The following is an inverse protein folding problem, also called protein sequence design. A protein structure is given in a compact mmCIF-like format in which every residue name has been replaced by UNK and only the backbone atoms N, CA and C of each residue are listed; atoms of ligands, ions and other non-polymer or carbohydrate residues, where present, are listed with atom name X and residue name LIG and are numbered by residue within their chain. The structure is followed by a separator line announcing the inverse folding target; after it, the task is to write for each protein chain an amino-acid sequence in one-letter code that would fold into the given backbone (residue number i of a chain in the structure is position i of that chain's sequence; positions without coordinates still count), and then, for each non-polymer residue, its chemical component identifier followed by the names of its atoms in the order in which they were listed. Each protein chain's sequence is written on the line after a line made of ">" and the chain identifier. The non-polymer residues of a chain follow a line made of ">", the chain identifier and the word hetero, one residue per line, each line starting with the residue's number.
data_IF_324492073202
#
_entry.id   IF_324492073202
#
_cell.length_a   1.000
_cell.length_b   1.000
_cell.length_c   1.000
_cell.angle_alpha   90.00
_cell.angle_beta   90.00
_cell.angle_gamma   90.00
#
_symmetry.space_group_name_H-M   'P 1'
#
loop_
_entity.id
_entity.type
_entity.pdbx_description
1 polymer ?
#
# COMPACT_ATOMS: atom_id res chain seq x y z
N UNK A 1 -17.03 -2.80 0.66
CA UNK A 1 -16.55 -1.65 1.26
C UNK A 1 -16.34 -1.91 3.01
N UNK A 2 -15.69 -1.81 3.61
CA UNK A 2 -15.24 -1.81 5.01
C UNK A 2 -14.85 -0.23 6.20
N UNK A 3 -16.03 -0.35 7.05
CA UNK A 3 -15.91 0.59 7.15
C UNK A 3 -14.81 0.18 8.52
N UNK A 4 -13.60 1.08 8.66
CA UNK A 4 -13.21 0.43 10.33
C UNK A 4 -14.05 -0.15 11.59
N UNK A 5 -14.91 1.49 11.62
CA UNK A 5 -15.14 1.70 13.24
C UNK A 5 -16.26 0.32 13.59
N UNK A 6 -16.95 -0.01 12.18
CA UNK A 6 -18.53 -0.71 11.90
C UNK A 6 -18.24 -2.29 11.92
N UNK A 7 -16.84 -2.01 11.03
CA UNK A 7 -16.83 -3.96 10.25
C UNK A 7 -15.88 -4.60 11.10
N UNK A 8 -14.65 -3.62 12.00
CA UNK A 8 -13.38 -4.55 12.10
C UNK A 8 -13.76 -5.67 13.02
N UNK A 9 -14.62 -5.89 13.76
CA UNK A 9 -15.41 -6.86 14.75
C UNK A 9 -15.56 -8.20 13.56
N UNK A 10 -16.03 -7.67 12.44
CA UNK A 10 -17.02 -8.86 12.16
C UNK A 10 -15.98 -9.44 11.19
N UNK A 11 -14.27 -8.26 10.66
CA UNK A 11 -13.83 -9.14 9.96
C UNK A 11 -12.72 -9.89 10.79
N UNK A 12 -12.50 -9.55 12.05
CA UNK A 12 -11.87 -10.70 13.19
C UNK A 12 -12.61 -11.41 13.59
N UNK A 13 -13.80 -11.44 13.19
CA UNK A 13 -14.99 -13.17 13.86
C UNK A 13 -14.64 -14.22 12.71
N UNK A 14 -14.70 -13.22 11.02
CA UNK A 14 -14.49 -14.40 10.09
C UNK A 14 -12.95 -14.94 10.25
N UNK A 15 -12.48 -14.22 10.52
CA UNK A 15 -10.48 -14.99 10.35
C UNK A 15 -10.31 -15.84 11.76
N UNK A 16 -10.97 -15.64 12.33
CA UNK A 16 -10.94 -16.52 13.94
C UNK A 16 -11.71 -18.11 13.32
N UNK A 17 -12.81 -17.90 12.41
CA UNK A 17 -14.14 -19.14 12.05
C UNK A 17 -12.55 -19.48 11.34
N UNK A 18 -12.50 -18.69 10.02
CA UNK A 18 -11.21 -19.33 9.34
C UNK A 18 -10.33 -19.83 9.35
N UNK A 19 -9.62 -19.52 10.74
CA UNK A 19 -8.29 -20.20 11.20
C UNK A 19 -9.21 -21.72 12.03
N UNK A 20 -10.43 -21.69 12.58
CA UNK A 20 -11.17 -22.63 13.15
C UNK A 20 -11.53 -23.97 12.00
N UNK A 21 -12.05 -23.44 11.00
CA UNK A 21 -12.22 -24.08 10.09
C UNK A 21 -10.67 -25.12 9.21
N UNK A 22 -10.10 -24.55 9.77
CA UNK A 22 -8.34 -25.31 9.03
C UNK A 22 -7.63 -24.28 8.46
N UNK A 23 -7.97 -23.67 7.70
CA UNK A 23 -7.83 -22.41 7.04
C UNK A 23 -5.86 -22.38 7.48
N UNK A 24 -5.08 -22.01 6.81
CA UNK A 24 -3.77 -21.92 6.78
C UNK A 24 -3.06 -20.65 6.37
N UNK A 25 -1.61 -20.09 6.79
CA UNK A 25 -1.25 -18.64 5.95
C UNK A 25 0.31 -19.55 5.56
N UNK A 26 0.76 -19.15 4.20
CA UNK A 26 1.80 -19.52 4.01
C UNK A 26 2.51 -18.44 3.08
N UNK A 27 3.65 -18.28 2.90
CA UNK A 27 4.55 -17.96 2.09
C UNK A 27 3.85 -16.95 0.53
N UNK A 28 3.40 -18.10 -0.29
CA UNK A 28 2.91 -17.68 -1.04
C UNK A 28 1.37 -16.99 -1.68
N UNK A 29 0.90 -16.27 -0.27
CA UNK A 29 -0.25 -15.19 0.01
C UNK A 29 0.54 -14.08 0.72
N UNK A 30 -0.35 -13.70 0.86
CA UNK A 30 -0.09 -11.89 1.46
C UNK A 30 -1.28 -11.40 1.12
N UNK A 31 -1.67 -10.53 2.56
CA UNK A 31 -3.03 -9.40 2.63
C UNK A 31 -2.34 -8.03 2.35
N UNK A 32 -3.43 -7.52 1.19
CA UNK A 32 -3.40 -6.55 0.68
C UNK A 32 -4.57 -5.61 1.21
N UNK A 33 -4.07 -4.46 1.41
CA UNK A 33 -4.52 -3.44 2.40
C UNK A 33 -5.18 -2.32 1.06
N UNK A 34 -6.67 -2.11 0.55
CA UNK A 34 -7.15 -1.18 -0.26
C UNK A 34 -7.50 -0.11 0.48
N UNK A 35 -7.15 1.30 0.58
CA UNK A 35 -7.79 2.42 1.18
C UNK A 35 -8.25 3.44 0.08
N UNK A 36 -9.67 3.78 -0.02
CA UNK A 36 -10.19 5.11 -0.73
C UNK A 36 -9.03 6.08 -0.96
N UNK A 37 -8.76 6.10 -1.99
CA UNK A 37 -8.26 7.63 -1.92
C UNK A 37 -8.39 8.55 -2.50
N UNK A 38 -10.49 8.98 -2.35
CA UNK A 38 -10.57 10.28 -3.29
C UNK A 38 -10.55 11.26 -2.53
N UNK A 39 -9.95 11.31 -1.25
CA UNK A 39 -9.53 12.48 -0.40
C UNK A 39 -8.13 12.71 -0.70
N UNK A 40 -7.37 12.11 -1.72
CA UNK A 40 -6.05 12.42 -1.78
C UNK A 40 -5.79 13.60 -2.75
N UNK A 41 -4.55 14.28 -2.71
CA UNK A 41 -4.53 15.77 -3.77
C UNK A 41 -2.72 14.92 -4.04
N UNK A 42 -2.51 15.58 -5.34
CA UNK A 42 -1.32 15.17 -5.65
C UNK A 42 -0.20 15.65 -4.09
N UNK A 43 0.16 16.65 -3.57
CA UNK A 43 0.56 17.20 -2.19
C UNK A 43 0.48 15.45 -1.40
N UNK A 44 -0.23 15.31 -0.88
CA UNK A 44 -0.80 13.88 -0.10
C UNK A 44 -0.19 12.36 -0.95
N UNK A 45 -0.08 12.58 -1.91
CA UNK A 45 0.23 11.30 -2.69
C UNK A 45 1.95 11.10 -2.38
N UNK A 46 2.32 12.51 -2.59
CA UNK A 46 3.88 13.04 -2.76
C UNK A 46 4.30 12.01 -0.84
N UNK A 47 3.20 12.76 0.03
CA UNK A 47 3.82 12.70 1.54
C UNK A 47 3.70 11.09 1.57
N UNK A 48 2.79 10.39 0.95
CA UNK A 48 2.61 8.78 1.16
C UNK A 48 3.84 7.98 0.51
N UNK A 49 3.99 8.45 -0.57
CA UNK A 49 5.28 8.20 -1.09
C UNK A 49 6.91 8.07 -0.62
N UNK A 50 6.41 9.71 -0.02
CA UNK A 50 8.31 9.78 0.89
C UNK A 50 7.88 8.93 2.55
N UNK A 51 6.80 9.26 3.40
CA UNK A 51 6.48 8.38 4.06
C UNK A 51 6.91 6.81 4.09
N UNK A 52 6.50 6.40 3.63
CA UNK A 52 6.69 4.68 2.90
C UNK A 52 8.33 4.63 2.41
N UNK A 53 8.92 5.57 1.71
CA UNK A 53 10.12 5.39 1.21
C UNK A 53 11.21 5.53 2.32
N UNK A 54 11.18 6.79 3.26
CA UNK A 54 11.73 6.90 4.31
C UNK A 54 11.54 5.97 5.31
N UNK A 55 11.04 5.05 5.59
CA UNK A 55 10.52 4.19 6.10
C UNK A 55 10.97 2.65 5.57
N UNK A 56 11.17 2.52 4.96
CA UNK A 56 11.25 0.75 3.71
C UNK A 56 11.42 -0.21 4.69
N UNK A 57 13.25 0.06 5.17
CA UNK A 57 13.47 -0.54 6.14
C UNK A 57 12.81 -1.01 7.36
N UNK A 58 12.47 -0.31 8.36
CA UNK A 58 11.95 -0.05 9.20
C UNK A 58 10.17 -1.54 9.08
N UNK A 59 9.89 -1.01 7.93
CA UNK A 59 8.31 -1.67 7.72
C UNK A 59 8.74 -3.23 7.84
N UNK A 60 9.73 -3.12 6.68
CA UNK A 60 10.06 -4.82 6.16
C UNK A 60 10.88 -5.43 7.67
N UNK A 61 11.51 -4.76 8.01
CA UNK A 61 12.03 -5.62 9.79
C UNK A 61 10.92 -5.64 10.75
N UNK A 62 10.18 -4.71 10.98
CA UNK A 62 8.85 -4.43 11.72
C UNK A 62 7.32 -5.70 11.45
N UNK A 63 7.24 -5.22 10.06
CA UNK A 63 6.44 -6.77 9.38
C UNK A 63 7.06 -7.93 9.31
N UNK A 64 8.42 -8.06 9.58
CA UNK A 64 8.65 -9.57 9.04
C UNK A 64 8.90 -9.92 7.51
N UNK A 65 9.05 -8.99 6.37
CA UNK A 65 8.24 -9.67 5.55
C UNK A 65 9.14 -10.98 4.94
N UNK A 66 8.17 -11.49 4.49
CA UNK A 66 8.91 -12.99 4.09
C UNK A 66 9.50 -12.65 2.50
N UNK A 67 11.15 -13.44 2.63
CA UNK A 67 11.86 -13.60 1.49
C UNK A 67 11.30 -13.28 -0.41
N UNK A 68 10.50 -14.33 -0.33
CA UNK A 68 9.98 -15.06 -1.55
C UNK A 68 8.84 -13.53 -1.58
N UNK A 69 8.35 -13.23 -0.86
CA UNK A 69 7.35 -12.16 -1.16
C UNK A 69 7.66 -10.48 -1.52
N UNK A 70 9.18 -10.66 -1.82
CA UNK A 70 9.52 -9.46 -1.53
C UNK A 70 9.42 -8.59 -3.24
N UNK A 71 9.76 -9.54 -4.47
CA UNK A 71 9.32 -9.59 -5.76
C UNK A 71 7.91 -8.88 -5.77
N UNK A 72 7.32 -8.86 -5.00
CA UNK A 72 5.20 -8.86 -5.20
C UNK A 72 5.01 -6.94 -4.00
N UNK A 73 6.20 -7.03 -3.17
CA UNK A 73 5.85 -5.44 -2.37
C UNK A 73 7.50 -5.04 -2.38
N UNK A 74 8.03 -4.79 -3.24
CA UNK A 74 9.56 -3.95 -3.19
C UNK A 74 9.42 -2.95 -2.37
N UNK A 75 10.75 -2.31 -2.15
CA UNK A 75 10.62 -1.30 -1.32
C UNK A 75 10.31 0.07 -2.48
N UNK A 76 10.41 1.60 -1.85
CA UNK A 76 9.70 2.24 -3.27
C UNK A 76 11.09 2.52 -3.83
N UNK A 77 11.08 3.19 -4.90
CA UNK A 77 12.18 2.85 -6.15
C UNK A 77 12.91 4.65 -5.50
N UNK A 78 13.91 4.44 -5.30
CA UNK A 78 14.61 5.94 -4.82
C UNK A 78 14.32 6.74 -6.19
N UNK A 79 14.83 6.33 -6.98
CA UNK A 79 14.88 6.82 -8.40
C UNK A 79 13.16 7.97 -8.34
N UNK A 80 12.55 7.07 -8.36
CA UNK A 80 11.22 7.30 -7.92
C UNK A 80 10.65 8.79 -7.30
N UNK A 81 11.14 8.37 -6.15
CA UNK A 81 11.24 9.53 -4.63
C UNK A 81 12.28 10.65 -5.31
N UNK A 82 13.26 10.48 -5.77
CA UNK A 82 14.00 11.91 -6.43
C UNK A 82 13.09 12.67 -7.16
N UNK A 83 12.11 12.02 -8.53
CA UNK A 83 11.43 12.79 -9.29
C UNK A 83 10.48 13.33 -8.44
N UNK A 84 9.89 12.74 -8.15
CA UNK A 84 8.54 13.30 -6.88
C UNK A 84 9.23 14.48 -6.44
N UNK A 85 10.20 14.21 -5.76
CA UNK A 85 10.54 15.53 -4.81
C UNK A 85 11.11 16.90 -5.66
N UNK A 86 11.88 16.75 -6.59
CA UNK A 86 12.26 17.42 -7.25
C UNK A 86 11.84 17.92 -8.51
N UNK A 87 10.60 17.70 -9.05
CA UNK A 87 9.56 17.75 -9.49
C UNK A 87 8.09 18.78 -9.08
N UNK A 88 8.13 18.05 -8.18
CA UNK A 88 6.99 18.37 -7.00
C UNK A 88 5.59 18.57 -7.81
N UNK A 89 4.80 17.78 -8.59
CA UNK A 89 3.96 17.87 -9.15
C UNK A 89 2.84 18.26 -8.82
N UNK A 90 2.16 18.91 -9.08
CA UNK A 90 0.82 20.09 -8.73
C UNK A 90 -0.62 19.33 -8.99
N UNK A 91 -0.41 17.96 -10.09
CA UNK A 91 -1.62 17.75 -10.67
C UNK A 91 -1.44 16.76 -10.49
N UNK A 92 -2.95 15.64 -10.16
CA UNK A 92 -2.56 13.85 -10.28
C UNK A 92 -2.03 13.62 -11.36
N UNK A 93 -2.48 14.17 -12.61
CA UNK A 93 -2.06 13.22 -14.23
C UNK A 93 -0.44 13.52 -14.15
N UNK A 94 0.28 14.66 -14.08
CA UNK A 94 1.93 14.45 -13.22
C UNK A 94 2.38 13.64 -12.16
N UNK A 95 1.30 13.31 -11.16
CA UNK A 95 1.75 12.37 -10.70
C UNK A 95 1.49 10.76 -11.05
N UNK A 96 0.61 10.68 -12.02
CA UNK A 96 0.56 9.12 -12.82
C UNK A 96 1.51 9.37 -13.62
N UNK A 97 1.84 10.11 -14.22
CA UNK A 97 2.77 10.25 -15.19
C UNK A 97 4.76 10.06 -14.67
N UNK A 98 5.03 10.19 -13.60
CA UNK A 98 5.93 9.83 -13.08
C UNK A 98 6.18 8.72 -12.55
N UNK A 99 4.67 8.17 -12.05
CA UNK A 99 4.71 6.68 -11.57
C UNK A 99 5.03 6.06 -12.67
N UNK A 100 4.66 6.19 -13.73
CA UNK A 100 4.71 5.52 -15.12
C UNK A 100 6.09 5.57 -15.86
N UNK A 101 6.83 6.57 -15.04
CA UNK A 101 8.10 7.19 -16.16
C UNK A 101 8.97 5.35 -16.06
N UNK A 102 9.49 5.06 -16.91
CA UNK A 102 10.72 3.91 -17.18
C UNK A 102 10.01 2.49 -17.46
N UNK A 103 8.39 2.46 -17.03
CA UNK A 103 7.72 1.58 -17.85
C UNK A 103 7.82 1.39 -19.25
N UNK A 104 7.76 -0.19 -20.32
CA UNK A 104 7.32 0.42 -21.17
C UNK A 104 6.28 -0.36 -21.63
N UNK A 105 5.41 -0.91 -20.81
CA UNK A 105 3.94 -2.14 -20.80
C UNK A 105 2.79 -0.86 -20.47
N UNK A 106 1.86 -0.95 -21.26
CA UNK A 106 0.88 -0.37 -21.57
C UNK A 106 0.47 0.38 -20.24
N UNK A 107 -0.30 1.30 -19.60
CA UNK A 107 -0.28 1.51 -18.37
C UNK A 107 -1.78 1.15 -17.76
N UNK A 108 -2.84 0.53 -18.59
CA UNK A 108 -3.98 -0.04 -18.57
C UNK A 108 -3.86 -1.64 -18.80
N UNK A 109 -2.55 -2.36 -18.72
CA UNK A 109 -2.17 -3.96 -18.07
C UNK A 109 -2.60 -3.92 -16.80
N UNK A 110 -3.84 -4.97 -16.22
CA UNK A 110 -3.86 -5.20 -14.98
C UNK A 110 -2.48 -5.62 -14.34
N UNK A 111 -1.86 -6.53 -14.60
CA UNK A 111 -0.58 -6.68 -13.56
C UNK A 111 0.38 -5.63 -14.31
N UNK A 112 0.47 -4.68 -14.18
CA UNK A 112 1.48 -3.85 -14.45
C UNK A 112 2.54 -4.08 -13.29
N UNK A 113 4.08 -3.50 -14.11
CA UNK A 113 4.91 -4.20 -13.09
C UNK A 113 5.09 -2.51 -11.85
N UNK A 114 4.45 -2.00 -12.09
CA UNK A 114 4.64 -0.38 -10.96
C UNK A 114 3.42 -1.17 -9.75
N UNK A 115 2.73 -2.06 -9.69
CA UNK A 115 2.41 -2.41 -8.79
C UNK A 115 2.77 -2.67 -7.56
N UNK A 116 4.04 -3.94 -8.20
CA UNK A 116 4.86 -4.75 -7.31
C UNK A 116 6.01 -3.71 -6.44
N UNK A 117 5.24 -2.99 -5.62
CA UNK A 117 5.42 -2.14 -4.54
C UNK A 117 4.88 -2.20 -3.36
N UNK A 118 5.50 -1.79 -2.26
CA UNK A 118 4.98 -1.96 -0.89
C UNK A 118 3.68 -1.19 -0.94
N UNK A 119 3.92 0.07 -1.46
CA UNK A 119 2.89 0.92 -1.99
C UNK A 119 2.85 1.18 -3.38
N UNK A 120 1.35 0.48 -3.75
CA UNK A 120 0.92 0.46 -5.28
C UNK A 120 -0.21 1.98 -5.24
N UNK A 121 0.25 2.49 -6.78
CA UNK A 121 -0.38 3.47 -7.00
C UNK A 121 -1.27 2.97 -8.43
N UNK A 122 -0.75 1.98 -8.72
CA UNK A 122 -1.23 1.28 -9.71
C UNK A 122 -2.82 1.22 -9.59
N UNK A 123 -3.62 0.85 -8.82
CA UNK A 123 -4.64 0.26 -8.53
C UNK A 123 -5.59 2.05 -8.60
N UNK A 124 -4.69 3.02 -8.05
CA UNK A 124 -5.80 4.17 -7.64
C UNK A 124 -5.88 5.04 -9.16
N UNK A 125 -4.35 4.66 -10.23
CA UNK A 125 -4.71 5.20 -11.04
C UNK A 125 -5.91 4.98 -12.45
N UNK A 126 -5.88 3.66 -12.66
CA UNK A 126 -5.91 2.51 -13.32
C UNK A 126 -6.64 1.31 -12.89
N UNK A 127 -6.95 1.43 -11.41
CA UNK A 127 -8.17 0.72 -10.77
C UNK A 127 -9.69 0.95 -10.40
N UNK A 128 -9.60 0.90 -9.56
CA UNK A 128 -10.75 1.38 -8.55
C UNK A 128 -10.26 2.61 -7.42
N UNK A 129 -9.44 3.22 -8.03
CA UNK A 129 -9.46 4.42 -7.54
C UNK A 129 -8.55 4.13 -6.03
N UNK A 130 -8.23 3.12 -5.78
CA UNK A 130 -7.96 2.76 -4.07
C UNK A 130 -6.45 2.88 -4.16
N UNK A 131 -5.82 2.83 -3.11
CA UNK A 131 -4.32 2.99 -2.59
C UNK A 131 -4.15 1.84 -1.62
N UNK A 132 -3.53 0.94 -2.64
CA UNK A 132 -3.44 -0.62 -1.87
C UNK A 132 -1.69 -0.23 -0.92
N UNK A 133 -1.77 -0.74 0.27
CA UNK A 133 -0.43 -1.50 0.50
C UNK A 133 -0.33 -3.16 0.97
N UNK A 134 0.56 -3.26 -0.29
CA UNK A 134 1.09 -4.98 -0.30
C UNK A 134 2.01 -5.80 0.87
N UNK A 135 2.64 -4.73 1.65
CA UNK A 135 4.03 -5.32 2.50
C UNK A 135 3.13 -6.33 3.46
N UNK A 136 2.49 -6.57 3.69
CA UNK A 136 1.73 -7.70 4.76
C UNK A 136 1.66 -9.39 4.39
N UNK A 137 2.32 -10.22 5.35
CA UNK A 137 2.61 -11.50 5.07
C UNK A 137 0.91 -11.86 5.58
N UNK A 138 0.92 -13.36 4.81
CA UNK A 138 -0.44 -13.85 5.13
C UNK A 138 -0.59 -14.31 6.64
N UNK A 139 -1.54 -14.39 7.37
CA UNK A 139 -1.80 -14.11 8.37
C UNK A 139 -3.08 -14.73 8.93
N UNK A 140 -3.15 -15.63 9.85
CA UNK A 140 -4.80 -15.85 10.12
C UNK A 140 -4.50 -15.40 11.63
N UNK A 141 -3.93 -14.52 12.07
CA UNK A 141 -4.11 -13.77 13.38
C UNK A 141 -4.95 -13.07 13.65
N UNK A 142 -6.32 -12.73 14.08
CA UNK A 142 -7.35 -12.07 14.00
C UNK A 142 -6.66 -10.73 14.78
N UNK A 143 -6.01 -10.07 15.35
CA UNK A 143 -5.21 -9.36 15.98
C UNK A 143 -4.45 -8.57 15.12
N UNK A 144 -3.52 -9.63 14.67
CA UNK A 144 -2.84 -9.35 13.77
C UNK A 144 -2.68 -8.41 12.28
N UNK A 145 -3.98 -8.91 11.85
CA UNK A 145 -4.91 -8.44 10.44
C UNK A 145 -5.24 -6.86 11.24
N UNK A 146 -6.03 -6.95 12.31
CA UNK A 146 -6.11 -5.44 12.57
C UNK A 146 -5.29 -4.74 12.72
N UNK A 147 -4.11 -5.09 13.64
CA UNK A 147 -2.65 -4.48 13.25
C UNK A 147 -2.45 -3.71 12.05
N UNK A 148 -2.61 -4.57 11.02
CA UNK A 148 -2.45 -4.43 9.55
C UNK A 148 -3.25 -3.71 8.98
N UNK A 149 -4.40 -3.36 9.20
CA UNK A 149 -5.70 -2.74 9.00
C UNK A 149 -5.20 -1.14 9.45
N UNK A 150 -4.78 -0.93 11.12
CA UNK A 150 -5.09 0.08 11.72
C UNK A 150 -3.44 1.04 11.01
N UNK A 151 -2.57 0.23 11.07
CA UNK A 151 -1.36 0.63 10.04
C UNK A 151 -1.52 1.43 9.06
N UNK A 152 -1.96 0.87 8.32
CA UNK A 152 -2.41 1.35 6.97
C UNK A 152 -3.15 2.32 7.00
N UNK A 153 -4.14 2.68 8.05
CA UNK A 153 -5.24 3.92 7.89
C UNK A 153 -4.58 4.84 8.71
N UNK A 154 -3.37 4.84 9.39
CA UNK A 154 -2.59 5.81 10.26
C UNK A 154 -1.75 6.55 8.98
N UNK A 155 -0.89 5.21 8.32
CA UNK A 155 -0.25 5.66 7.51
C UNK A 155 -1.13 6.71 6.23
N UNK A 156 -2.46 6.42 6.04
CA UNK A 156 -3.15 7.22 5.46
C UNK A 156 -3.12 8.62 5.50
N UNK A 157 -3.59 8.52 6.67
CA UNK A 157 -4.13 9.65 7.69
C UNK A 157 -2.79 10.57 7.63
N UNK A 158 -1.41 10.47 8.08
CA UNK A 158 -0.12 10.73 8.28
C UNK A 158 -0.07 11.50 6.70
N UNK A 159 -0.13 10.68 5.65
CA UNK A 159 0.25 11.32 4.66
C UNK A 159 -0.95 12.31 3.72
N UNK A 160 -2.26 12.24 4.60
CA UNK A 160 -3.47 13.45 3.90
C UNK A 160 -3.16 14.53 4.79
N UNK A 161 -2.61 14.44 6.38
CA UNK A 161 -2.61 15.39 7.40
C UNK A 161 -1.47 16.32 7.07
N UNK A 162 -0.39 15.13 7.48
CA UNK A 162 0.91 16.06 6.91
C UNK A 162 1.43 17.65 6.22
N UNK A 163 1.85 18.54 6.83
CA UNK A 163 2.37 19.50 5.71
C UNK A 163 3.22 19.39 4.92
N UNK A 164 4.64 18.38 5.30
CA UNK A 164 5.56 18.21 4.21
C UNK A 164 5.88 16.82 4.69
N UNK A 165 6.05 15.65 3.75
CA UNK A 165 7.18 14.91 4.41
C UNK A 165 8.61 15.21 3.51
N UNK A 166 9.48 15.51 4.69
CA UNK A 166 10.86 15.81 3.82
C UNK A 166 11.79 13.96 4.37
#
# INVERSE_FOLDING_TARGET
>A
ILTYREDIETLQELIRRLRKAGGFANTSCGIHIHIDGANHTPRSIRNFINIIASKNDLFYKALQIEPDRIRFCKKMDAALVEKMNRRKPKTMAAIESIWYEGYSESRSTHYHNSRYHFLNLHSFFNGNGTIELRGFNSELHAGKIRSYVVLALALNHQALTQKCAS
#
